data_IF_852324050321
#
_entry.id   IF_852324050321
#
_cell.length_a   1.000
_cell.length_b   1.000
_cell.length_c   1.000
_cell.angle_alpha   90.00
_cell.angle_beta   90.00
_cell.angle_gamma   90.00
#
_symmetry.space_group_name_H-M   'P 1'
#
loop_
_entity.id
_entity.type
_entity.pdbx_description
1 polymer ?
#
# COMPACT_ATOMS: atom_id res chain seq x y z
N UNK A 1 -8.83 -3.65 3.74
CA UNK A 1 -9.61 -2.71 3.45
C UNK A 1 -9.28 -2.31 4.61
N UNK A 2 -9.88 -2.70 5.59
CA UNK A 2 -10.19 -2.61 7.24
C UNK A 2 -9.29 -1.43 7.46
N UNK A 3 -7.97 -1.61 7.50
CA UNK A 3 -6.89 -0.26 7.57
C UNK A 3 -7.27 1.23 7.24
N UNK A 4 -7.59 0.73 5.66
CA UNK A 4 -8.16 1.95 4.93
C UNK A 4 -9.05 2.95 5.40
N UNK A 5 -10.10 2.29 5.17
CA UNK A 5 -11.21 2.58 6.10
C UNK A 5 -11.17 3.69 7.00
N UNK A 6 -10.60 2.91 8.02
CA UNK A 6 -10.34 3.40 9.50
C UNK A 6 -9.41 4.39 9.44
N UNK A 7 -8.61 4.58 8.59
CA UNK A 7 -7.34 6.11 8.03
C UNK A 7 -8.64 6.61 8.17
N UNK A 8 -9.68 6.93 6.67
CA UNK A 8 -10.19 7.47 6.10
C UNK A 8 -11.22 8.19 7.18
N UNK A 9 -11.46 7.10 8.25
CA UNK A 9 -12.63 7.67 9.27
C UNK A 9 -12.03 8.18 9.92
N UNK A 10 -10.53 7.96 10.45
CA UNK A 10 -9.50 9.22 11.27
C UNK A 10 -9.63 9.99 10.75
N UNK A 11 -9.01 10.30 9.75
CA UNK A 11 -9.07 11.55 8.86
C UNK A 11 -10.17 12.63 8.92
N UNK A 12 -11.56 12.31 8.90
CA UNK A 12 -12.75 12.69 8.89
C UNK A 12 -13.12 12.77 7.64
N UNK A 13 -13.18 11.78 6.67
CA UNK A 13 -13.99 11.74 5.64
C UNK A 13 -15.19 11.02 5.84
N UNK A 14 -15.64 10.16 6.93
CA UNK A 14 -17.01 9.37 7.08
C UNK A 14 -16.62 9.31 8.51
N UNK A 15 -17.78 8.40 9.26
CA UNK A 15 -17.68 8.11 10.89
C UNK A 15 -17.25 6.87 10.79
N UNK A 16 -16.19 6.71 11.61
CA UNK A 16 -15.70 5.09 12.42
C UNK A 16 -16.71 3.90 12.21
N UNK A 17 -17.80 4.33 13.17
CA UNK A 17 -19.31 3.66 13.55
C UNK A 17 -19.68 3.06 12.08
N UNK A 18 -19.79 3.82 11.36
CA UNK A 18 -20.74 3.38 9.93
C UNK A 18 -19.63 2.23 9.64
N UNK A 19 -18.35 2.52 9.34
CA UNK A 19 -17.80 1.42 8.86
C UNK A 19 -18.19 -0.20 9.73
N UNK A 20 -17.47 -0.03 11.20
CA UNK A 20 -18.00 -1.02 12.00
C UNK A 20 -18.98 -1.55 11.49
N UNK A 21 -20.36 -0.74 11.64
CA UNK A 21 -21.74 -1.66 10.93
C UNK A 21 -21.97 -1.89 9.94
N UNK A 22 -21.36 -1.12 9.04
CA UNK A 22 -21.96 -1.88 7.54
C UNK A 22 -20.62 -2.39 6.82
N UNK A 23 -19.59 -2.69 7.29
CA UNK A 23 -18.09 -2.97 6.62
C UNK A 23 -18.83 -4.71 6.18
N UNK A 24 -18.61 -5.10 5.02
CA UNK A 24 -19.04 -6.34 3.92
C UNK A 24 -20.62 -6.81 4.27
N UNK A 25 -21.63 -5.60 4.64
CA UNK A 25 -23.10 -6.13 4.71
C UNK A 25 -23.42 -5.73 2.77
N UNK A 26 -24.61 -6.67 2.62
CA UNK A 26 -25.46 -6.46 1.48
C UNK A 26 -25.89 -4.83 1.16
N UNK A 27 -25.74 -4.26 0.04
CA UNK A 27 -25.86 -3.22 -0.21
C UNK A 27 -24.92 -1.66 0.72
N UNK A 28 -23.88 -1.95 1.26
CA UNK A 28 -23.42 -0.92 1.90
C UNK A 28 -22.02 -0.85 0.99
N UNK A 29 -21.84 0.57 0.89
CA UNK A 29 -20.38 0.96 -0.04
C UNK A 29 -18.93 0.44 1.11
N UNK A 30 -19.27 0.30 1.92
CA UNK A 30 -18.06 -0.23 2.43
C UNK A 30 -17.69 -1.68 2.59
N UNK A 31 -17.21 -2.03 1.14
CA UNK A 31 -16.98 -3.42 0.56
C UNK A 31 -15.01 -4.04 0.67
N UNK A 32 -15.11 -5.23 0.49
CA UNK A 32 -14.03 -5.53 0.05
C UNK A 32 -12.84 -5.07 -0.93
N UNK A 33 -13.32 -4.19 -1.39
CA UNK A 33 -12.71 -3.62 -2.63
C UNK A 33 -13.04 -1.66 -2.06
N UNK A 34 -12.06 -0.98 -2.42
CA UNK A 34 -12.52 0.35 -2.29
C UNK A 34 -12.83 0.09 -3.51
N UNK A 35 -13.83 1.78 -3.35
CA UNK A 35 -14.94 2.30 -4.39
C UNK A 35 -14.99 4.14 -4.58
N UNK A 36 -15.14 4.78 -5.10
CA UNK A 36 -14.73 5.81 -5.18
C UNK A 36 -16.49 7.09 -5.41
N UNK A 37 -17.42 5.71 -4.37
CA UNK A 37 -18.79 6.13 -4.28
C UNK A 37 -18.34 7.10 -2.62
N UNK A 38 -17.57 6.28 -1.92
CA UNK A 38 -17.05 7.04 -0.98
C UNK A 38 -15.92 7.90 -0.14
N UNK A 39 -16.06 8.94 0.39
CA UNK A 39 -15.09 10.50 0.48
C UNK A 39 -13.91 9.64 0.92
N UNK A 40 -13.33 10.27 -0.28
CA UNK A 40 -11.60 9.99 0.05
C UNK A 40 -11.40 8.84 -0.36
N UNK A 41 -12.01 8.56 -1.56
CA UNK A 41 -10.97 7.27 -2.69
C UNK A 41 -11.47 7.84 -3.71
N UNK A 42 -9.79 8.02 -4.38
CA UNK A 42 -10.05 8.86 -5.66
C UNK A 42 -10.06 7.85 -6.89
N UNK A 43 -10.36 6.19 -6.78
CA UNK A 43 -10.43 5.48 -7.56
C UNK A 43 -10.51 3.78 -7.09
N UNK A 44 -11.81 3.08 -7.95
CA UNK A 44 -12.13 1.80 -7.59
C UNK A 44 -10.67 0.85 -8.30
N UNK A 45 -10.83 -0.05 -6.97
CA UNK A 45 -9.10 -0.91 -6.99
C UNK A 45 -10.08 -1.91 -6.65
N UNK A 46 -8.98 -3.25 -6.32
CA UNK A 46 -9.25 -4.50 -6.52
C UNK A 46 -8.17 -5.34 -7.71
N UNK A 47 -8.63 -4.96 -8.68
CA UNK A 47 -7.74 -5.39 -9.44
C UNK A 47 -6.13 -5.40 -9.88
N UNK A 48 -5.12 -5.94 -8.98
CA UNK A 48 -3.98 -5.52 -8.66
C UNK A 48 -3.37 -5.21 -10.32
N UNK A 49 -2.18 -4.77 -10.57
CA UNK A 49 -1.35 -3.85 -11.48
C UNK A 49 -2.18 -3.14 -11.63
N UNK A 50 -3.50 -2.26 -11.69
CA UNK A 50 -3.92 -0.86 -12.22
C UNK A 50 -3.67 -0.04 -11.94
N UNK A 51 -3.13 -0.09 -10.51
CA UNK A 51 -2.92 1.17 -9.15
C UNK A 51 -1.79 2.13 -9.88
N UNK A 52 -0.59 1.91 -10.03
CA UNK A 52 0.43 2.61 -10.77
C UNK A 52 0.04 3.32 -11.65
N UNK A 53 -0.22 2.28 -13.07
CA UNK A 53 -0.36 3.17 -14.13
C UNK A 53 -1.33 4.21 -14.50
N UNK A 54 -2.82 3.82 -13.45
CA UNK A 54 -3.51 5.17 -13.02
C UNK A 54 -2.90 6.25 -12.35
N UNK A 55 -2.23 6.29 -10.83
CA UNK A 55 -1.30 6.75 -10.63
C UNK A 55 -0.14 7.81 -11.83
N UNK A 56 0.51 7.16 -12.71
CA UNK A 56 1.09 8.05 -13.33
C UNK A 56 0.40 8.59 -14.78
N UNK A 57 -0.82 8.52 -15.07
CA UNK A 57 -1.56 9.42 -15.64
C UNK A 57 -2.36 10.57 -14.49
N UNK A 58 -2.49 10.19 -13.21
CA UNK A 58 -2.85 11.05 -12.45
C UNK A 58 -1.52 12.48 -12.49
N UNK A 59 -0.07 11.68 -12.21
CA UNK A 59 0.75 12.53 -12.04
C UNK A 59 1.48 13.58 -13.74
N UNK A 60 1.43 12.32 -14.57
CA UNK A 60 1.04 13.57 -16.07
C UNK A 60 0.33 14.26 -16.18
N UNK A 61 -1.08 14.25 -15.59
CA UNK A 61 -1.97 14.99 -15.69
C UNK A 61 -1.65 16.15 -14.86
N UNK A 62 -1.13 16.23 -13.69
CA UNK A 62 -0.95 16.76 -12.86
C UNK A 62 0.41 18.41 -13.51
N UNK A 63 1.51 17.93 -13.62
CA UNK A 63 2.34 17.91 -14.37
C UNK A 63 1.95 19.27 -15.91
N UNK A 64 1.12 18.55 -16.27
CA UNK A 64 0.66 19.57 -17.42
C UNK A 64 0.51 20.29 -17.42
N UNK A 65 -0.92 20.40 -16.18
CA UNK A 65 -1.37 21.00 -15.92
C UNK A 65 -0.70 22.53 -14.85
N UNK A 66 0.69 22.01 -14.75
CA UNK A 66 0.86 23.22 -13.38
C UNK A 66 0.63 22.58 -12.15
N UNK A 67 0.26 22.03 -11.70
CA UNK A 67 -0.18 21.61 -10.39
C UNK A 67 0.44 20.97 -9.74
N UNK A 68 0.67 21.54 -8.47
CA UNK A 68 1.62 20.80 -7.20
C UNK A 68 1.23 19.69 -6.63
N UNK A 69 0.44 19.29 -6.97
CA UNK A 69 0.17 18.12 -5.70
C UNK A 69 1.25 16.65 -6.55
N UNK A 70 1.35 16.06 -5.15
CA UNK A 70 1.90 15.25 -5.64
C UNK A 70 1.12 13.48 -5.46
N UNK A 71 1.13 12.02 -6.40
CA UNK A 71 0.66 11.43 -6.50
C UNK A 71 1.18 10.03 -5.72
N UNK A 72 0.35 8.86 -4.80
CA UNK A 72 1.02 8.56 -3.50
C UNK A 72 0.11 6.64 -4.26
N UNK A 73 0.74 5.62 -4.71
CA UNK A 73 0.23 4.06 -4.66
C UNK A 73 0.82 3.30 -3.65
N UNK A 74 0.24 2.69 -2.63
CA UNK A 74 0.52 1.23 -2.22
C UNK A 74 0.58 0.14 -2.91
N UNK A 75 1.50 -0.36 -3.28
CA UNK A 75 1.59 -1.73 -4.04
C UNK A 75 1.86 -2.96 -3.11
N UNK A 76 1.07 -3.94 -3.30
CA UNK A 76 1.58 -5.54 -2.40
C UNK A 76 2.58 -5.43 -3.48
N UNK A 77 3.86 -6.81 -2.60
CA UNK A 77 4.80 -7.91 -3.17
C UNK A 77 4.61 -8.49 -4.56
N UNK A 78 3.46 -9.34 -3.81
CA UNK A 78 2.84 -10.24 -4.85
C UNK A 78 2.47 -9.25 -5.94
N UNK A 79 1.70 -8.16 -6.01
CA UNK A 79 1.04 -7.71 -7.30
C UNK A 79 2.15 -7.03 -8.41
N UNK A 80 3.30 -7.00 -8.10
CA UNK A 80 4.60 -7.23 -8.83
C UNK A 80 4.47 -7.91 -9.96
N UNK A 81 3.98 -8.93 -9.96
CA UNK A 81 3.86 -9.90 -11.18
C UNK A 81 3.11 -9.34 -12.26
N UNK A 82 2.22 -8.36 -12.03
CA UNK A 82 1.58 -7.49 -12.93
C UNK A 82 2.31 -7.21 -14.08
N UNK A 83 2.51 -7.39 -15.27
CA UNK A 83 2.88 -6.59 -15.87
C UNK A 83 2.74 -5.46 -16.60
N UNK A 84 1.30 -4.74 -16.53
CA UNK A 84 1.44 -3.01 -16.01
C UNK A 84 1.76 -2.51 -15.17
N UNK A 85 2.18 -2.99 -14.26
CA UNK A 85 3.00 -2.36 -13.22
C UNK A 85 4.55 -1.46 -13.97
N UNK A 86 5.46 -2.86 -14.48
CA UNK A 86 6.57 -2.14 -15.52
C UNK A 86 6.10 -1.47 -16.61
N UNK A 87 4.81 -1.72 -17.12
CA UNK A 87 4.73 -0.71 -17.99
C UNK A 87 4.66 0.58 -18.10
N UNK A 88 4.23 1.30 -16.46
CA UNK A 88 3.89 1.88 -15.73
C UNK A 88 4.78 2.58 -15.38
N UNK A 89 5.97 1.58 -14.97
CA UNK A 89 7.47 2.01 -14.51
C UNK A 89 8.13 2.44 -15.62
N UNK A 90 8.10 2.25 -16.73
CA UNK A 90 8.86 2.99 -17.79
C UNK A 90 7.98 3.99 -18.27
N UNK A 91 6.89 4.54 -18.06
CA UNK A 91 6.15 5.36 -18.75
C UNK A 91 6.25 6.76 -17.52
N UNK A 92 6.43 6.22 -16.57
CA UNK A 92 6.96 7.22 -15.34
C UNK A 92 8.04 7.94 -15.53
N UNK A 93 9.42 6.70 -15.70
CA UNK A 93 10.59 7.92 -15.94
C UNK A 93 10.57 8.24 -17.26
N UNK A 94 9.97 7.71 -18.49
CA UNK A 94 9.90 8.52 -19.52
C UNK A 94 9.32 10.25 -19.67
N UNK A 95 8.53 10.03 -18.41
CA UNK A 95 7.57 11.68 -18.22
C UNK A 95 8.41 12.33 -17.45
N UNK A 96 9.49 11.87 -16.64
CA UNK A 96 10.42 12.37 -15.63
C UNK A 96 9.03 12.78 -14.14
N UNK A 97 8.02 11.75 -14.31
CA UNK A 97 6.88 11.92 -12.93
C UNK A 97 7.63 11.97 -11.35
N UNK A 98 8.11 13.00 -11.07
CA UNK A 98 8.49 13.33 -10.00
C UNK A 98 7.78 13.82 -8.52
N UNK A 99 6.96 14.18 -9.10
CA UNK A 99 5.60 14.32 -8.74
C UNK A 99 5.09 12.55 -8.01
N UNK A 100 5.56 11.33 -8.65
CA UNK A 100 5.15 10.15 -8.51
C UNK A 100 5.72 9.45 -7.03
N UNK A 101 5.42 9.22 -5.89
CA UNK A 101 5.95 7.90 -5.29
C UNK A 101 5.16 6.75 -5.00
N UNK A 102 5.62 5.83 -5.51
CA UNK A 102 5.11 4.19 -5.42
C UNK A 102 5.93 3.83 -4.11
N UNK A 103 5.00 3.62 -3.29
CA UNK A 103 5.78 2.43 -1.99
C UNK A 103 5.35 0.53 -2.39
N UNK A 104 6.24 0.03 -1.85
CA UNK A 104 5.99 -1.44 -1.95
C UNK A 104 5.93 -1.99 -0.76
N UNK A 105 4.63 -2.66 -0.21
CA UNK A 105 4.64 -3.35 0.79
C UNK A 105 5.45 -4.66 0.54
N UNK A 106 6.53 -4.75 0.90
CA UNK A 106 7.39 -6.17 0.64
C UNK A 106 7.51 -6.87 1.77
N UNK A 107 6.04 -7.35 2.33
CA UNK A 107 6.18 -8.63 3.25
C UNK A 107 6.64 -10.40 3.26
N UNK A 108 6.81 -10.41 1.98
CA UNK A 108 7.59 -11.45 1.10
C UNK A 108 6.26 -12.57 1.14
N UNK A 109 4.72 -12.00 1.28
CA UNK A 109 4.11 -13.40 1.49
C UNK A 109 2.71 -12.62 0.38
N UNK A 110 2.30 -13.70 -0.04
CA UNK A 110 0.79 -13.37 -1.22
C UNK A 110 -0.17 -14.65 -0.99
N UNK A 111 -0.95 -14.80 -1.60
CA UNK A 111 -2.47 -15.54 -1.04
C UNK A 111 -1.46 -17.21 -1.40
N UNK A 112 -0.75 -17.36 -2.38
CA UNK A 112 -0.22 -18.78 -2.56
C UNK A 112 1.12 -19.07 -1.31
N UNK A 113 1.21 -18.52 -0.92
CA UNK A 113 3.04 -18.57 0.11
C UNK A 113 3.94 -17.43 -0.25
N UNK A 114 5.22 -17.58 -0.06
CA UNK A 114 6.10 -16.78 -0.32
C UNK A 114 6.49 -16.25 -1.78
N UNK A 115 6.34 -14.97 -1.91
CA UNK A 115 6.54 -14.85 -2.84
C UNK A 115 7.64 -14.71 -4.29
N UNK A 116 8.83 -14.99 -3.43
CA UNK A 116 9.53 -15.68 -4.38
C UNK A 116 9.47 -17.20 -4.82
N UNK A 117 8.76 -18.12 -3.94
CA UNK A 117 8.07 -18.95 -4.67
C UNK A 117 7.44 -19.27 -5.41
N UNK A 118 6.34 -18.12 -5.59
CA UNK A 118 5.36 -18.25 -6.52
C UNK A 118 5.65 -17.79 -7.52
N UNK A 119 6.16 -16.26 -7.48
CA UNK A 119 6.75 -15.63 -8.69
C UNK A 119 7.92 -14.79 -8.29
N UNK A 120 9.12 -15.24 -8.21
CA UNK A 120 10.38 -14.61 -7.48
C UNK A 120 10.51 -12.99 -8.58
N UNK A 121 10.71 -12.33 -7.53
CA UNK A 121 11.12 -11.16 -7.89
C UNK A 121 12.71 -9.98 -7.91
N UNK A 122 13.21 -10.86 -6.47
CA UNK A 122 14.65 -10.32 -6.64
C UNK A 122 15.62 -10.32 -7.69
N UNK A 123 16.52 -9.24 -7.38
CA UNK A 123 16.03 -7.91 -7.24
C UNK A 123 15.32 -6.47 -7.33
N UNK A 124 14.25 -6.06 -6.13
CA UNK A 124 13.46 -5.32 -6.67
C UNK A 124 14.54 -4.11 -6.71
N UNK A 125 15.21 -3.52 -5.97
CA UNK A 125 16.22 -2.41 -5.94
C UNK A 125 16.49 -2.42 -7.10
N UNK A 126 16.95 -3.03 -7.82
CA UNK A 126 17.87 -2.92 -9.32
C UNK A 126 16.82 -3.34 -10.53
N UNK A 127 15.94 -3.88 -10.23
CA UNK A 127 14.73 -4.00 -11.18
C UNK A 127 14.18 -2.31 -11.17
N UNK A 128 13.73 -1.53 -9.99
CA UNK A 128 13.01 -0.59 -10.18
C UNK A 128 14.59 1.11 -10.87
N UNK A 129 15.32 0.76 -9.99
CA UNK A 129 16.72 1.25 -10.94
C UNK A 129 16.84 1.30 -11.94
N UNK A 130 16.85 0.28 -12.58
CA UNK A 130 17.04 0.26 -14.38
C UNK A 130 15.59 0.47 -15.06
N UNK A 131 14.58 0.64 -14.59
CA UNK A 131 13.24 1.57 -15.08
C UNK A 131 14.03 3.34 -14.97
N UNK A 132 15.37 3.26 -14.22
CA UNK A 132 15.30 4.91 -13.86
C UNK A 132 14.58 5.75 -12.85
N UNK A 133 14.09 4.86 -11.87
CA UNK A 133 13.70 4.92 -10.57
C UNK A 133 14.63 5.62 -9.79
N UNK A 134 13.90 6.70 -8.80
CA UNK A 134 14.91 6.47 -7.38
C UNK A 134 14.30 5.69 -6.46
N UNK A 135 15.01 4.87 -5.84
CA UNK A 135 14.56 3.61 -5.13
C UNK A 135 15.40 3.71 -3.77
N UNK A 136 14.42 3.67 -2.75
CA UNK A 136 14.30 4.05 -1.43
C UNK A 136 14.17 2.63 -0.25
N UNK A 137 15.15 2.25 -0.20
CA UNK A 137 15.18 0.43 1.10
C UNK A 137 14.78 1.15 2.20
N UNK A 138 13.55 0.79 2.89
CA UNK A 138 13.31 1.03 4.31
C UNK A 138 13.18 -0.59 4.73
N UNK A 139 14.41 -0.88 5.71
CA UNK A 139 14.57 -2.02 6.03
C UNK A 139 13.42 -2.54 7.54
N UNK A 140 12.42 -1.53 7.72
CA UNK A 140 12.09 -1.81 8.56
C UNK A 140 10.72 -0.74 7.89
N UNK A 141 9.64 -1.53 7.18
CA UNK A 141 8.52 -0.49 6.77
C UNK A 141 7.20 -0.56 7.64
N UNK A 142 7.46 -1.14 9.24
CA UNK A 142 6.69 -0.90 10.30
C UNK A 142 7.44 0.16 11.24
N UNK A 143 8.74 1.02 11.03
CA UNK A 143 8.50 1.62 12.08
C UNK A 143 8.35 3.32 10.78
N UNK A 144 7.44 4.35 11.91
CA UNK A 144 6.74 5.19 11.18
C UNK A 144 8.19 6.10 11.22
N UNK A 145 9.31 6.31 12.05
CA UNK A 145 10.12 7.62 11.78
C UNK A 145 11.03 7.06 10.10
N UNK A 146 11.24 5.54 10.30
CA UNK A 146 12.11 5.30 9.18
C UNK A 146 10.90 5.73 8.20
N UNK A 147 9.85 5.59 7.70
CA UNK A 147 9.06 5.83 6.55
C UNK A 147 8.58 7.44 6.50
N UNK A 148 9.36 7.82 7.59
CA UNK A 148 8.72 9.08 7.33
C UNK A 148 9.95 10.06 6.83
N UNK A 149 11.20 9.65 7.36
CA UNK A 149 12.49 9.94 6.08
C UNK A 149 12.43 9.63 4.90
N UNK A 150 12.02 8.09 4.35
CA UNK A 150 12.05 7.72 2.97
C UNK A 150 10.83 9.06 2.30
N UNK A 151 9.70 9.36 3.04
CA UNK A 151 8.97 10.21 2.21
C UNK A 151 8.96 11.80 1.96
N UNK A 152 10.28 12.07 2.93
CA UNK A 152 10.68 13.29 3.09
C UNK A 152 12.05 13.35 1.88
N UNK A 153 12.17 12.35 1.90
CA UNK A 153 13.57 12.07 0.36
C UNK A 153 13.07 12.26 -0.81
N UNK A 154 11.85 11.33 -0.45
CA UNK A 154 10.95 11.23 -2.02
C UNK A 154 10.20 12.67 -2.42
N UNK A 155 9.55 12.80 -1.64
CA UNK A 155 9.64 14.54 -1.81
C UNK A 155 10.37 15.27 -2.43
N UNK A 156 11.63 15.56 -1.99
CA UNK A 156 12.64 16.51 -2.32
C UNK A 156 13.57 15.67 -3.36
N UNK A 157 13.21 14.65 -4.45
CA UNK A 157 14.04 13.95 -5.27
C UNK A 157 13.00 14.70 -6.91
N UNK A 158 14.09 14.98 -7.57
CA UNK A 158 13.29 15.45 -8.73
C UNK A 158 14.08 15.05 -10.43
N UNK A 159 12.94 14.92 -11.06
CA UNK A 159 13.43 14.34 -12.23
C UNK A 159 13.09 13.41 -12.64
N UNK A 160 12.77 12.45 -11.86
CA UNK A 160 13.02 10.95 -11.30
C UNK A 160 11.53 10.71 -10.73
N UNK A 161 10.41 9.35 -10.67
CA UNK A 161 9.88 9.02 -10.21
C UNK A 161 10.99 8.46 -8.63
N UNK A 162 10.22 8.59 -7.65
CA UNK A 162 10.21 7.70 -6.13
C UNK A 162 9.64 6.09 -6.55
N UNK A 163 10.57 5.15 -5.76
CA UNK A 163 9.72 3.86 -5.51
C UNK A 163 10.35 3.63 -3.97
N UNK A 164 9.28 3.67 -2.72
CA UNK A 164 9.61 3.42 -1.51
C UNK A 164 9.85 1.76 -1.21
N UNK A 165 10.62 0.88 -1.06
CA UNK A 165 10.65 -0.96 -1.03
C UNK A 165 10.33 -0.52 0.66
N UNK A 166 9.43 -1.21 1.25
CA UNK A 166 8.94 -1.18 2.77
C UNK A 166 8.78 -2.60 3.35
N UNK A 167 10.30 -3.00 3.77
CA UNK A 167 10.06 -4.78 4.16
C UNK A 167 9.30 -4.40 5.43
N UNK A 168 8.35 -4.94 5.11
CA UNK A 168 7.28 -5.02 6.33
C UNK A 168 7.17 -6.70 6.67
N UNK A 169 6.41 -6.58 7.80
CA UNK A 169 5.96 -7.92 8.39
C UNK A 169 4.00 -7.94 8.50
N UNK A 170 4.04 -9.02 7.57
CA UNK A 170 2.52 -9.23 7.29
C UNK A 170 1.93 -9.94 8.91
N UNK A 171 0.69 -8.89 9.16
CA UNK A 171 -0.20 -8.77 10.50
C UNK A 171 0.80 -8.54 11.52
N UNK A 172 1.59 -7.82 11.33
CA UNK A 172 2.35 -6.37 12.07
C UNK A 172 1.28 -6.88 13.35
N UNK A 173 1.24 -6.74 14.48
CA UNK A 173 0.66 -6.11 15.99
C UNK A 173 0.13 -7.60 16.84
N UNK A 174 0.10 -8.55 15.98
CA UNK A 174 -0.10 -9.86 17.16
C UNK A 174 0.84 -10.99 16.53
N UNK A 175 1.44 -11.88 17.22
CA UNK A 175 1.87 -13.03 16.51
C UNK A 175 1.12 -14.25 16.28
N UNK A 176 0.10 -13.77 16.71
CA UNK A 176 -1.48 -15.14 15.97
C UNK A 176 -1.33 -14.63 14.50
N UNK A 177 -0.79 -13.36 14.02
CA UNK A 177 -1.32 -13.07 12.58
C UNK A 177 0.37 -13.26 11.77
N UNK A 178 1.19 -12.80 12.58
CA UNK A 178 2.50 -12.31 12.06
C UNK A 178 3.11 -13.29 10.82
N UNK A 179 3.53 -12.65 9.69
CA UNK A 179 4.45 -14.02 8.99
C UNK A 179 3.30 -15.10 8.64
N UNK A 180 2.48 -14.94 8.42
CA UNK A 180 1.31 -15.97 8.25
C UNK A 180 0.90 -15.61 6.71
N UNK A 181 1.14 -16.47 5.26
CA UNK A 181 -0.05 -16.39 4.24
C UNK A 181 -1.43 -16.71 4.75
N UNK A 182 -1.51 -17.75 5.49
CA UNK A 182 -2.78 -18.34 5.83
C UNK A 182 -3.86 -17.23 6.47
N UNK A 183 -3.40 -15.67 6.79
CA UNK A 183 -3.98 -14.74 7.45
C UNK A 183 -4.20 -13.80 5.64
N UNK A 184 -4.13 -14.44 5.07
CA UNK A 184 -4.38 -13.23 3.52
C UNK A 184 -6.05 -13.94 3.04
N UNK A 185 -7.00 -12.69 3.68
CA UNK A 185 -8.01 -13.36 3.84
C UNK A 185 -9.47 -14.20 5.02
N UNK A 186 -8.11 -14.10 5.56
CA UNK A 186 -8.30 -15.26 7.13
C UNK A 186 -9.74 -13.94 7.72
N UNK A 187 -11.11 -14.53 8.37
CA UNK A 187 -11.91 -14.12 9.40
C UNK A 187 -11.27 -14.86 11.12
N UNK A 188 -10.89 -13.48 11.70
CA UNK A 188 -10.79 -14.48 13.01
C UNK A 188 -11.67 -15.41 13.75
N UNK A 189 -11.32 -16.02 14.42
CA UNK A 189 -12.58 -16.55 14.90
C UNK A 189 -12.53 -15.74 16.37
N UNK A 190 -13.54 -15.98 17.87
CA UNK A 190 -13.86 -15.15 18.75
C UNK A 190 -12.58 -15.11 19.34
N UNK A 191 -12.13 -16.42 19.58
CA UNK A 191 -10.62 -16.74 20.27
C UNK A 191 -10.04 -15.86 20.08
N UNK A 192 -9.07 -15.70 18.45
CA UNK A 192 -8.50 -15.74 17.43
C UNK A 192 -8.62 -13.98 18.17
N UNK A 193 -9.72 -13.30 17.77
CA UNK A 193 -10.15 -11.94 17.85
C UNK A 193 -9.71 -11.72 19.52
N UNK A 194 -10.20 -12.43 20.25
CA UNK A 194 -9.82 -12.19 21.83
C UNK A 194 -8.49 -11.60 22.38
N UNK A 195 -7.72 -13.01 21.23
CA UNK A 195 -6.11 -12.77 21.75
C UNK A 195 -5.47 -11.88 20.67
N UNK A 196 -6.27 -11.03 19.51
CA UNK A 196 -5.33 -10.35 18.91
C UNK A 196 -5.90 -9.17 19.89
N UNK A 197 -6.65 -8.55 20.24
CA UNK A 197 -7.55 -7.74 20.33
C UNK A 197 -6.46 -7.03 22.40
N UNK A 198 -6.19 -8.36 23.08
CA UNK A 198 -5.22 -8.55 24.05
C UNK A 198 -3.88 -7.73 23.62
N UNK A 199 -3.20 -8.36 22.65
CA UNK A 199 -1.79 -7.92 22.12
C UNK A 199 -1.85 -6.32 21.82
N UNK A 200 -2.91 -5.73 20.90
CA UNK A 200 -2.70 -4.90 20.72
C UNK A 200 -3.20 -3.51 21.65
N UNK A 201 -3.81 -4.35 22.82
CA UNK A 201 -3.79 -3.54 24.09
C UNK A 201 -2.62 -3.33 25.04
N UNK A 202 -2.20 -4.28 25.04
CA UNK A 202 -0.38 -4.37 25.55
C UNK A 202 0.39 -3.46 25.06
N UNK A 203 0.66 -3.46 23.30
CA UNK A 203 1.21 -2.66 22.75
C UNK A 203 0.90 -1.20 23.03
N UNK A 204 -0.23 -0.83 22.95
CA UNK A 204 -1.28 0.77 23.26
C UNK A 204 -0.84 1.01 24.57
N UNK A 205 -0.52 0.16 25.82
CA UNK A 205 0.02 0.59 27.04
C UNK A 205 1.48 0.83 27.12
N UNK A 206 2.23 0.58 25.93
CA UNK A 206 3.99 0.40 25.93
C UNK A 206 4.31 1.41 25.15
N UNK A 207 3.26 2.56 24.74
CA UNK A 207 3.90 3.54 23.65
C UNK A 207 3.43 4.64 24.69
#
# INVERSE_FOLDING_TARGET
MEAYYSVLAKKGFFPLQEVKDQFSKFGSPYIGHPNNKLPGIEMNSGSLGHGLPVCVGMALAGKRDGRDYRVYTVMGDGELAEGSIWEAAMAAHQYHLDNLCAVIDRNHLQISGNTEDVMGHENLHDRFASFGWHVIDVSDGNDIDALQKAFIEAKNTKNQPTVIIANTLKGKGSPVMENKASWHHHVPSKEEYATIMADLKKREEAI
#
